data_IF_375246289316
#
_entry.id   IF_375246289316
#
_cell.length_a   1.000
_cell.length_b   1.000
_cell.length_c   1.000
_cell.angle_alpha   90.00
_cell.angle_beta   90.00
_cell.angle_gamma   90.00
#
_symmetry.space_group_name_H-M   'P 1'
#
loop_
_entity.id
_entity.type
_entity.pdbx_description
1 polymer ?
#
# COMPACT_ATOMS: atom_id res chain seq x y z
N UNK A 1 2.76 14.08 -2.27
CA UNK A 1 4.17 15.21 -1.90
C UNK A 1 4.21 14.57 -0.30
N UNK A 2 5.47 14.39 -0.52
CA UNK A 2 6.99 14.28 0.83
C UNK A 2 7.57 15.52 0.34
N UNK A 3 7.26 16.66 1.13
CA UNK A 3 7.88 17.99 1.41
C UNK A 3 9.97 17.53 1.23
N UNK A 4 10.11 18.20 0.60
CA UNK A 4 11.76 18.36 0.94
C UNK A 4 11.83 18.45 2.16
N UNK A 5 11.16 18.96 2.95
CA UNK A 5 11.05 19.60 4.39
C UNK A 5 11.94 17.93 5.41
N UNK A 6 11.04 16.82 5.01
CA UNK A 6 11.78 16.25 5.78
C UNK A 6 13.07 15.62 6.10
N UNK A 7 13.55 15.27 4.92
CA UNK A 7 14.94 15.32 4.65
C UNK A 7 15.61 16.57 5.09
N UNK A 8 15.21 17.72 4.44
CA UNK A 8 15.91 18.99 5.20
C UNK A 8 15.76 19.49 6.34
N UNK A 9 14.96 18.83 7.33
CA UNK A 9 15.18 18.54 9.16
C UNK A 9 15.91 17.47 9.39
N UNK A 10 16.25 16.63 8.97
CA UNK A 10 16.80 15.21 9.27
C UNK A 10 18.49 16.39 8.37
N UNK A 11 18.29 16.46 7.83
CA UNK A 11 19.91 17.86 7.03
C UNK A 11 19.98 19.12 8.61
N UNK A 12 19.32 19.43 8.68
CA UNK A 12 19.43 20.45 9.75
C UNK A 12 20.29 19.72 11.14
N UNK A 13 19.27 19.09 11.27
CA UNK A 13 19.47 18.17 12.65
C UNK A 13 21.09 17.39 12.63
N UNK A 14 21.33 16.61 11.63
CA UNK A 14 21.95 15.61 11.37
C UNK A 14 22.99 15.75 10.34
N UNK A 15 23.28 16.69 9.78
CA UNK A 15 23.90 17.74 8.51
C UNK A 15 23.63 16.31 7.48
N UNK A 16 24.36 17.02 6.10
CA UNK A 16 24.07 16.46 4.83
C UNK A 16 24.35 14.70 5.06
N UNK A 17 24.72 14.12 5.36
CA UNK A 17 24.64 12.62 6.33
C UNK A 17 23.23 12.05 6.45
N UNK A 18 22.85 12.99 7.24
CA UNK A 18 21.20 12.59 7.81
C UNK A 18 20.32 12.36 6.36
N UNK A 19 20.35 13.78 5.58
CA UNK A 19 19.29 14.11 5.02
C UNK A 19 19.98 12.93 3.57
N UNK A 20 21.05 12.25 3.13
CA UNK A 20 20.77 11.53 2.58
C UNK A 20 20.43 10.64 2.76
N UNK A 21 20.67 9.73 4.42
CA UNK A 21 20.03 8.60 4.93
C UNK A 21 18.45 8.44 4.97
N UNK A 22 17.54 9.43 5.79
CA UNK A 22 16.10 9.83 5.49
C UNK A 22 15.41 9.73 3.93
N UNK A 23 16.32 10.19 3.12
CA UNK A 23 15.99 10.53 1.87
C UNK A 23 16.13 9.07 0.99
N UNK A 24 16.77 8.25 1.08
CA UNK A 24 17.11 7.39 0.39
C UNK A 24 16.02 5.98 1.54
N UNK A 25 15.78 6.15 2.77
CA UNK A 25 14.73 5.17 3.29
C UNK A 25 13.41 5.62 2.90
N UNK A 26 13.22 6.84 2.78
CA UNK A 26 12.08 6.93 2.00
C UNK A 26 11.76 7.14 1.07
N UNK A 27 12.61 6.60 -0.21
CA UNK A 27 12.68 6.00 -1.50
C UNK A 27 12.23 4.93 -1.22
N UNK A 28 12.74 4.10 -0.56
CA UNK A 28 12.96 2.68 -0.39
C UNK A 28 11.65 2.55 0.25
N UNK A 29 11.14 3.18 0.68
CA UNK A 29 9.48 3.06 1.11
C UNK A 29 8.42 3.34 0.34
N UNK A 30 8.55 4.23 -0.58
CA UNK A 30 7.86 3.99 -1.56
C UNK A 30 7.66 3.29 -2.91
N UNK A 31 9.19 2.71 -2.91
CA UNK A 31 8.94 1.61 -3.95
C UNK A 31 8.85 0.62 -3.45
N UNK A 32 8.78 0.34 -1.77
CA UNK A 32 8.08 -0.65 -1.48
C UNK A 32 6.77 -0.95 -0.92
N UNK A 33 5.98 0.25 -1.03
CA UNK A 33 4.79 0.32 -0.68
C UNK A 33 4.50 0.13 -2.72
N UNK A 34 4.40 0.53 -3.69
CA UNK A 34 4.70 0.06 -4.78
C UNK A 34 4.79 -0.95 -5.33
N UNK A 35 5.25 -1.45 -4.84
CA UNK A 35 5.71 -3.19 -5.27
C UNK A 35 4.52 -4.48 -4.70
N UNK A 36 4.05 -3.85 -3.08
CA UNK A 36 3.33 -4.31 -2.29
C UNK A 36 1.92 -3.67 -2.95
N UNK A 37 1.46 -2.96 -4.06
CA UNK A 37 0.78 -2.80 -4.40
C UNK A 37 0.37 -3.65 -5.87
N UNK A 38 1.09 -3.94 -6.41
CA UNK A 38 1.56 -4.40 -7.80
C UNK A 38 1.33 -6.37 -7.03
N UNK A 39 1.73 -6.78 -6.12
CA UNK A 39 1.48 -7.71 -5.62
C UNK A 39 0.03 -8.22 -5.59
N UNK A 40 -0.49 -6.93 -4.41
CA UNK A 40 -2.25 -7.03 -3.95
C UNK A 40 -2.32 -6.83 -5.74
N UNK A 41 -3.04 -6.40 -6.56
CA UNK A 41 -3.31 -6.01 -7.36
C UNK A 41 -3.27 -7.70 -8.49
N UNK A 42 -1.96 -8.45 -8.30
CA UNK A 42 -2.06 -9.87 -8.72
C UNK A 42 -2.57 -10.82 -8.22
N UNK A 43 -2.52 -10.72 -6.94
CA UNK A 43 -3.20 -12.31 -6.52
C UNK A 43 -4.32 -12.02 -6.14
N UNK A 44 -4.94 -10.59 -5.97
CA UNK A 44 -6.66 -10.70 -5.88
C UNK A 44 -7.07 -11.29 -7.53
N UNK A 45 -6.55 -10.39 -8.32
CA UNK A 45 -6.78 -11.03 -9.66
C UNK A 45 -7.09 -12.84 -10.15
N UNK A 46 -5.50 -13.40 -9.22
CA UNK A 46 -5.50 -14.79 -9.06
C UNK A 46 -6.82 -15.53 -8.59
N UNK A 47 -6.81 -15.13 -7.18
CA UNK A 47 -7.71 -15.29 -6.37
C UNK A 47 -9.12 -15.76 -7.41
N UNK A 48 -9.63 -14.68 -8.54
CA UNK A 48 -10.96 -14.53 -8.89
C UNK A 48 -10.50 -15.83 -9.97
N UNK A 49 -9.23 -15.93 -10.82
CA UNK A 49 -8.80 -16.72 -12.40
C UNK A 49 -7.76 -17.39 -11.82
N UNK A 50 -7.74 -18.55 -10.56
CA UNK A 50 -6.76 -19.71 -10.69
C UNK A 50 -5.88 -19.78 -11.70
N UNK A 51 -6.75 -20.06 -12.97
CA UNK A 51 -5.78 -20.85 -13.58
C UNK A 51 -5.01 -19.69 -14.87
N UNK A 52 -4.77 -18.67 -14.04
CA UNK A 52 -3.61 -17.22 -14.51
C UNK A 52 -2.92 -17.48 -13.88
N UNK A 53 -1.62 -17.66 -14.09
CA UNK A 53 -0.07 -17.54 -13.35
C UNK A 53 -0.53 -15.56 -12.71
N UNK A 54 0.21 -15.87 -11.76
CA UNK A 54 0.49 -14.59 -10.26
C UNK A 54 1.51 -13.80 -11.56
N UNK A 55 2.33 -13.80 -12.06
CA UNK A 55 3.19 -13.24 -13.18
C UNK A 55 2.76 -12.37 -14.42
N UNK A 56 1.62 -13.12 -15.33
CA UNK A 56 0.86 -12.66 -16.21
C UNK A 56 -0.14 -11.28 -15.26
N UNK A 57 -0.61 -11.79 -14.40
CA UNK A 57 -0.77 -10.58 -13.59
C UNK A 57 0.02 -9.45 -13.00
N UNK A 58 1.06 -9.38 -12.76
CA UNK A 58 2.05 -8.75 -12.14
C UNK A 58 2.31 -7.93 -13.78
N UNK A 59 2.49 -8.53 -14.98
CA UNK A 59 2.65 -7.90 -16.12
C UNK A 59 1.60 -7.26 -16.83
N UNK A 60 0.50 -7.62 -16.40
CA UNK A 60 -0.90 -6.50 -16.96
C UNK A 60 -1.05 -5.47 -15.54
N UNK A 61 -0.68 -5.67 -14.86
CA UNK A 61 -0.44 -4.66 -14.12
C UNK A 61 0.40 -2.82 -14.14
N UNK A 62 1.69 -3.99 -14.67
CA UNK A 62 2.75 -2.60 -15.59
C UNK A 62 1.52 -1.63 -17.20
N UNK A 63 0.91 -2.86 -17.25
CA UNK A 63 0.45 -1.82 -18.83
C UNK A 63 -1.33 -1.11 -17.81
N UNK A 64 -1.54 -1.44 -17.29
CA UNK A 64 -2.93 -1.25 -16.72
C UNK A 64 -2.71 -0.15 -15.52
N UNK A 65 -1.62 -0.09 -14.69
CA UNK A 65 -1.00 0.71 -13.64
C UNK A 65 -0.18 2.04 -13.90
N UNK A 66 0.65 1.44 -14.55
CA UNK A 66 1.88 2.98 -15.18
C UNK A 66 1.13 4.06 -16.09
N UNK A 67 0.10 3.41 -16.67
CA UNK A 67 -0.70 4.93 -17.42
C UNK A 67 -0.65 5.95 -16.62
N UNK A 68 -1.28 5.52 -15.18
CA UNK A 68 -2.22 6.29 -14.07
C UNK A 68 -0.75 6.64 -13.14
N UNK A 69 0.38 6.73 -13.40
CA UNK A 69 1.29 7.80 -13.11
C UNK A 69 1.58 8.76 -13.83
N UNK A 70 0.60 9.00 -15.25
CA UNK A 70 0.59 10.06 -16.02
C UNK A 70 -0.58 10.81 -15.69
N UNK A 71 -1.76 10.66 -15.15
CA UNK A 71 -2.89 11.24 -15.19
C UNK A 71 -2.88 12.55 -14.00
N UNK A 72 -3.42 13.37 -14.29
CA UNK A 72 -3.15 14.72 -13.14
C UNK A 72 -3.68 13.96 -11.74
N UNK A 73 -3.28 14.82 -10.71
CA UNK A 73 -3.47 14.55 -9.34
C UNK A 73 -4.94 15.50 -9.39
N UNK A 74 -5.23 15.73 -9.86
CA UNK A 74 -6.89 16.46 -9.93
C UNK A 74 -7.59 15.90 -9.95
N UNK A 75 -7.89 14.67 -10.26
CA UNK A 75 -8.65 13.23 -9.33
C UNK A 75 -8.66 12.54 -8.47
N UNK A 76 -7.63 13.18 -7.67
CA UNK A 76 -7.21 12.53 -5.89
C UNK A 76 -8.86 11.93 -5.21
N UNK A 77 -9.66 12.97 -5.28
CA UNK A 77 -11.03 13.46 -5.18
C UNK A 77 -11.78 12.08 -4.58
N UNK A 78 -12.12 11.64 -5.87
CA UNK A 78 -12.67 10.12 -6.46
C UNK A 78 -11.82 8.74 -6.10
N UNK A 79 -10.97 8.85 -6.54
CA UNK A 79 -10.19 7.91 -6.69
C UNK A 79 -9.97 7.68 -4.63
N UNK A 80 -9.65 8.58 -3.35
CA UNK A 80 -9.69 8.47 -2.01
C UNK A 80 -11.00 7.91 -1.53
N UNK A 81 -12.30 8.65 -2.35
CA UNK A 81 -13.89 7.43 -1.96
C UNK A 81 -13.87 6.29 -2.69
N UNK A 82 -12.98 5.47 -3.47
CA UNK A 82 -13.14 4.08 -3.89
C UNK A 82 -12.49 3.40 -2.97
N UNK A 83 -11.14 4.14 -2.22
CA UNK A 83 -10.54 3.41 -1.32
C UNK A 83 -10.64 2.86 0.10
N UNK A 84 -11.57 4.24 0.21
CA UNK A 84 -12.31 4.15 1.32
C UNK A 84 -13.83 2.85 1.25
N UNK A 85 -14.71 3.18 0.61
CA UNK A 85 -15.18 2.12 0.35
C UNK A 85 -15.09 0.72 0.16
N UNK A 86 -13.73 0.69 -0.21
CA UNK A 86 -13.39 -0.86 -0.79
C UNK A 86 -13.17 -1.37 0.85
N UNK A 87 -12.58 -0.05 1.75
CA UNK A 87 -12.06 -1.13 3.26
C UNK A 87 -12.89 -1.05 4.28
N UNK A 88 -14.30 -0.50 3.69
CA UNK A 88 -15.41 -0.46 4.59
C UNK A 88 -16.16 -1.63 4.44
N UNK A 89 -16.70 -1.84 2.82
CA UNK A 89 -17.15 -3.21 2.30
C UNK A 89 -16.39 -4.44 3.06
N UNK A 90 -15.31 -4.77 2.75
CA UNK A 90 -14.02 -5.41 3.25
C UNK A 90 -14.73 -5.80 4.69
N UNK A 91 -14.75 -4.79 5.41
CA UNK A 91 -15.26 -4.91 7.15
C UNK A 91 -16.69 -5.75 6.89
N UNK A 92 -17.35 -4.80 6.27
CA UNK A 92 -18.98 -5.12 6.33
C UNK A 92 -19.22 -6.67 5.66
N UNK A 93 -18.46 -7.46 4.58
CA UNK A 93 -18.21 -8.50 4.27
C UNK A 93 -17.78 -9.73 5.31
N UNK A 94 -16.93 -9.20 5.89
CA UNK A 94 -16.17 -10.35 7.29
C UNK A 94 -17.00 -10.04 8.37
N UNK A 95 -17.70 -8.90 8.76
CA UNK A 95 -18.77 -9.51 9.67
C UNK A 95 -20.01 -9.82 9.23
N UNK A 96 -20.20 -9.74 7.86
CA UNK A 96 -21.72 -10.66 7.59
C UNK A 96 -21.26 -12.36 6.93
N UNK A 97 -19.69 -12.76 6.63
CA UNK A 97 -19.39 -14.04 6.17
C UNK A 97 -19.20 -14.44 7.78
N UNK A 98 -19.03 -13.98 8.82
CA UNK A 98 -18.70 -14.79 10.38
C UNK A 98 -19.48 -15.14 11.05
N UNK A 99 -20.60 -13.75 10.48
CA UNK A 99 -22.26 -14.43 11.39
C UNK A 99 -23.02 -15.10 11.05
N UNK A 100 -23.27 -14.94 9.03
CA UNK A 100 -23.72 -15.71 8.21
C UNK A 100 -23.92 -17.21 8.67
N UNK A 101 -22.43 -17.95 8.85
CA UNK A 101 -22.35 -19.18 9.18
C UNK A 101 -22.07 -19.49 10.25
N UNK A 102 -22.65 -20.54 10.98
CA UNK A 102 -22.73 -21.15 12.17
C UNK A 102 -21.27 -21.98 12.75
N UNK A 103 -21.04 -22.75 11.87
CA UNK A 103 -19.70 -23.34 11.93
C UNK A 103 -18.69 -23.23 11.46
N UNK A 104 -17.08 -23.61 12.33
CA UNK A 104 -15.96 -23.46 11.82
C UNK A 104 -15.27 -24.03 10.66
N UNK A 105 -14.55 -23.88 9.71
CA UNK A 105 -14.00 -22.47 9.95
C UNK A 105 -14.97 -21.82 9.39
N UNK A 106 -14.67 -20.03 9.69
CA UNK A 106 -14.85 -18.99 8.86
C UNK A 106 -16.40 -18.25 10.07
N UNK A 107 -16.46 -19.05 11.39
CA UNK A 107 -17.43 -18.22 11.83
C UNK A 107 -17.05 -17.82 13.17
N UNK A 108 -17.53 -16.30 13.27
CA UNK A 108 -17.44 -15.35 14.22
C UNK A 108 -17.80 -16.56 15.84
N UNK A 109 -18.99 -16.75 15.39
CA UNK A 109 -19.92 -17.62 16.55
C UNK A 109 -19.90 -18.90 16.70
N UNK A 110 -18.83 -19.67 16.09
CA UNK A 110 -18.11 -20.52 16.66
C UNK A 110 -16.73 -20.69 16.08
N UNK A 111 -15.62 -19.86 16.88
CA UNK A 111 -14.84 -19.42 16.66
C UNK A 111 -13.62 -20.90 16.28
N UNK A 112 -12.21 -20.74 15.53
CA UNK A 112 -11.28 -21.73 15.31
C UNK A 112 -10.32 -21.61 17.04
N UNK A 113 -9.64 -22.60 17.34
CA UNK A 113 -8.92 -22.59 18.45
C UNK A 113 -7.93 -21.30 17.86
N UNK A 114 -7.39 -20.72 18.75
CA UNK A 114 -6.96 -19.63 19.49
C UNK A 114 -5.65 -19.71 20.02
N UNK A 115 -4.82 -19.17 20.13
CA UNK A 115 -3.39 -19.45 20.60
C UNK A 115 -2.82 -17.74 21.45
N UNK A 116 -3.08 -17.29 22.76
CA UNK A 116 -2.43 -16.26 23.21
C UNK A 116 -1.60 -16.00 23.31
N UNK A 117 -0.18 -16.76 22.87
CA UNK A 117 0.85 -16.41 22.17
C UNK A 117 1.52 -16.81 20.91
N UNK A 118 2.37 -16.39 20.22
CA UNK A 118 2.58 -16.36 19.08
C UNK A 118 3.66 -18.16 19.08
N UNK A 119 2.90 -18.87 18.24
CA UNK A 119 3.28 -20.10 18.30
C UNK A 119 5.20 -20.38 17.55
N UNK A 120 5.53 -19.21 16.46
CA UNK A 120 6.98 -19.20 16.04
C UNK A 120 7.07 -17.68 16.36
N UNK A 121 7.77 -17.65 17.50
CA UNK A 121 8.36 -16.02 17.34
C UNK A 121 8.95 -15.30 16.86
N UNK A 122 9.60 -16.31 15.75
CA UNK A 122 10.02 -16.13 14.76
C UNK A 122 9.65 -14.87 13.60
N UNK A 123 7.69 -15.25 13.84
CA UNK A 123 7.21 -14.35 13.02
C UNK A 123 7.02 -12.63 13.50
N UNK A 124 6.94 -12.56 14.98
CA UNK A 124 7.27 -11.03 14.95
C UNK A 124 7.40 -10.10 14.62
N UNK A 125 8.83 -10.29 14.26
CA UNK A 125 9.53 -8.85 13.74
C UNK A 125 8.51 -8.63 12.47
N UNK A 126 7.83 -9.67 11.75
CA UNK A 126 6.82 -9.74 10.60
C UNK A 126 5.87 -9.26 10.88
N UNK A 127 5.46 -9.72 12.03
CA UNK A 127 4.07 -8.56 12.21
C UNK A 127 4.05 -7.30 12.73
N UNK A 128 5.30 -6.87 13.26
CA UNK A 128 5.82 -5.55 13.80
C UNK A 128 6.16 -4.60 12.51
N UNK A 129 6.65 -4.99 11.36
CA UNK A 129 6.99 -3.80 10.75
C UNK A 129 5.77 -4.16 9.62
N UNK A 130 4.93 -5.24 9.49
CA UNK A 130 3.43 -4.79 8.72
C UNK A 130 2.79 -4.02 9.48
N UNK A 131 2.69 -4.24 10.50
CA UNK A 131 1.67 -2.94 11.53
C UNK A 131 2.56 -1.86 11.16
N UNK A 132 3.83 -1.40 11.40
CA UNK A 132 4.36 -0.49 10.95
C UNK A 132 4.52 0.12 9.40
N UNK A 133 4.33 -0.41 8.78
CA UNK A 133 3.93 0.06 7.14
C UNK A 133 2.69 0.14 7.37
N UNK A 134 1.22 -0.86 8.20
CA UNK A 134 0.19 -0.19 7.89
C UNK A 134 -0.09 1.41 8.35
N UNK A 135 0.65 1.64 9.99
CA UNK A 135 0.84 3.18 10.09
C UNK A 135 1.68 4.18 9.63
N UNK A 136 2.57 4.03 8.58
CA UNK A 136 3.48 4.96 7.63
C UNK A 136 2.32 5.90 7.32
N UNK A 137 2.28 7.41 8.20
CA UNK A 137 1.48 8.28 7.55
C UNK A 137 2.37 9.66 7.60
N UNK A 138 3.74 9.36 7.89
CA UNK A 138 4.46 10.35 8.61
C UNK A 138 4.91 11.38 7.45
N UNK A 139 5.14 10.71 6.41
CA UNK A 139 5.51 11.36 5.15
C UNK A 139 4.42 12.29 4.60
N UNK A 140 3.39 12.11 4.44
CA UNK A 140 2.42 12.83 3.73
C UNK A 140 1.84 13.91 4.65
N UNK A 141 1.63 14.12 6.32
CA UNK A 141 1.97 14.68 7.81
C UNK A 141 2.09 16.36 7.18
N UNK A 142 3.33 16.60 6.61
CA UNK A 142 3.23 18.06 6.43
C UNK A 142 3.15 19.07 5.66
N UNK A 143 2.18 17.94 4.26
CA UNK A 143 1.53 18.43 3.62
C UNK A 143 -0.47 18.38 4.17
N UNK A 144 -0.66 17.51 4.53
CA UNK A 144 -2.27 17.31 5.85
C UNK A 144 -2.23 18.65 5.99
N UNK A 145 -0.79 19.06 6.90
CA UNK A 145 -0.69 19.81 7.87
C UNK A 145 -1.16 21.82 7.25
N UNK A 146 -0.40 21.74 6.25
CA UNK A 146 -0.28 22.47 5.40
C UNK A 146 -1.70 23.26 4.83
N UNK A 147 -2.24 22.29 3.90
CA UNK A 147 -3.23 21.65 3.34
C UNK A 147 -4.85 22.32 4.56
N UNK A 148 -4.40 21.98 5.46
CA UNK A 148 -5.77 22.62 6.72
C UNK A 148 -6.36 23.84 6.43
N UNK A 149 -7.23 24.21 6.58
CA UNK A 149 -7.94 25.56 6.75
C UNK A 149 -7.54 25.59 8.64
N UNK A 150 -7.49 25.07 9.60
CA UNK A 150 -6.73 25.07 10.80
C UNK A 150 -6.02 24.51 11.04
N UNK A 151 -4.59 24.67 10.97
CA UNK A 151 -3.92 24.16 11.68
C UNK A 151 -3.12 23.10 12.36
N UNK A 152 -3.92 24.21 13.74
CA UNK A 152 -3.93 23.96 15.50
C UNK A 152 -4.71 22.55 15.35
N UNK A 153 -5.65 22.41 14.53
CA UNK A 153 -6.16 21.00 15.46
C UNK A 153 -5.81 19.86 14.43
N UNK A 154 -4.27 20.37 14.30
CA UNK A 154 -4.05 19.16 13.17
C UNK A 154 -3.20 17.48 14.09
N UNK A 155 -3.07 17.95 15.61
CA UNK A 155 -2.52 16.84 16.47
C UNK A 155 -3.72 15.85 16.62
N UNK A 156 -5.18 16.57 17.33
CA UNK A 156 -6.17 15.95 16.99
C UNK A 156 -6.39 15.21 16.41
N UNK A 157 -6.51 15.81 14.49
CA UNK A 157 -7.36 15.27 13.57
C UNK A 157 -6.06 13.49 13.55
N UNK A 158 -5.03 13.41 13.58
CA UNK A 158 -4.12 12.95 13.99
C UNK A 158 -4.38 11.70 15.07
N UNK A 159 -4.71 12.11 16.36
CA UNK A 159 -5.02 10.90 17.43
C UNK A 159 -6.34 10.41 17.14
N UNK A 160 -7.71 10.81 16.66
CA UNK A 160 -8.28 10.10 15.94
C UNK A 160 -8.54 9.24 14.86
N UNK A 161 -7.74 9.82 14.00
CA UNK A 161 -7.39 9.38 12.56
C UNK A 161 -6.75 8.12 12.96
N UNK A 162 -5.39 8.11 13.46
CA UNK A 162 -4.84 6.91 14.67
C UNK A 162 -5.82 5.97 14.80
N UNK A 163 -6.54 6.59 16.28
CA UNK A 163 -7.57 5.90 16.86
C UNK A 163 -8.67 5.17 15.74
N UNK A 164 -8.85 5.25 15.07
CA UNK A 164 -10.14 4.80 14.54
C UNK A 164 -9.53 3.62 13.58
N UNK A 165 -8.49 3.78 12.50
CA UNK A 165 -7.77 2.83 12.08
C UNK A 165 -7.37 1.89 12.67
N UNK A 166 -6.31 2.06 13.95
CA UNK A 166 -5.98 1.19 15.22
C UNK A 166 -7.34 0.04 15.54
N UNK A 167 -8.45 0.81 15.52
CA UNK A 167 -9.77 0.00 15.89
C UNK A 167 -10.00 -0.31 14.94
N UNK A 168 -10.22 -0.82 13.53
CA UNK A 168 -10.79 -1.12 12.35
C UNK A 168 -9.62 -2.15 11.74
N UNK A 169 -8.26 -2.05 12.23
CA UNK A 169 -7.38 -2.85 12.04
C UNK A 169 -7.35 -4.11 13.27
N UNK A 170 -7.18 -3.43 14.59
CA UNK A 170 -7.55 -4.62 15.72
C UNK A 170 -8.62 -5.45 15.62
N UNK A 171 -9.92 -5.08 14.98
CA UNK A 171 -11.07 -5.77 14.67
C UNK A 171 -10.71 -6.42 13.27
N UNK A 172 -10.01 -6.59 12.20
CA UNK A 172 -9.93 -7.05 11.53
C UNK A 172 -9.27 -8.31 11.97
N UNK A 173 -8.25 -7.82 12.45
CA UNK A 173 -7.14 -8.92 12.88
C UNK A 173 -7.51 -9.90 13.93
N UNK A 174 -8.27 -9.40 14.65
CA UNK A 174 -9.37 -10.53 15.58
C UNK A 174 -10.52 -11.68 14.74
N UNK A 175 -11.20 -10.29 14.32
CA UNK A 175 -11.90 -11.64 13.57
C UNK A 175 -11.20 -12.56 12.77
N UNK A 176 -10.57 -12.00 11.66
CA UNK A 176 -9.56 -13.01 10.70
C UNK A 176 -9.07 -14.66 11.68
N UNK A 177 -8.45 -13.81 12.91
CA UNK A 177 -7.81 -14.87 13.34
C UNK A 177 -8.76 -15.92 14.38
N UNK A 178 -10.14 -15.47 14.99
CA UNK A 178 -11.43 -15.82 15.23
C UNK A 178 -11.59 -17.16 14.85
N UNK A 179 -11.82 -16.57 13.48
CA UNK A 179 -12.44 -17.34 11.76
C UNK A 179 -11.62 -18.40 11.53
N UNK A 180 -10.22 -18.17 11.40
CA UNK A 180 -10.15 -19.25 10.44
C UNK A 180 -8.76 -19.67 11.37
N UNK A 181 -8.34 -19.50 13.29
CA UNK A 181 -7.34 -19.18 13.67
C UNK A 181 -5.96 -19.44 12.85
N UNK A 182 -4.72 -20.30 13.31
CA UNK A 182 -3.64 -20.56 12.97
C UNK A 182 -3.39 -20.75 11.33
N UNK A 183 -4.61 -21.42 10.88
CA UNK A 183 -4.29 -21.37 9.18
C UNK A 183 -5.02 -20.20 8.81
N UNK A 184 -5.14 -18.68 9.51
CA UNK A 184 -5.39 -17.73 8.26
C UNK A 184 -4.66 -17.68 7.31
N UNK A 185 -4.59 -17.50 6.32
CA UNK A 185 -4.19 -16.55 4.77
C UNK A 185 -4.54 -15.56 4.68
N UNK A 186 -3.78 -15.00 3.66
CA UNK A 186 -4.74 -13.53 2.75
C UNK A 186 -6.45 -13.59 2.85
N UNK A 187 -7.04 -12.45 3.58
CA UNK A 187 -8.21 -12.77 3.68
C UNK A 187 -8.84 -12.72 2.54
N UNK A 188 -8.74 -12.54 0.97
CA UNK A 188 -9.77 -12.71 0.17
C UNK A 188 -9.23 -14.20 -0.46
N UNK A 189 -8.25 -14.70 0.06
CA UNK A 189 -8.31 -16.06 -0.40
C UNK A 189 -9.17 -17.16 0.89
N UNK A 190 -9.46 -16.54 2.06
CA UNK A 190 -10.18 -17.11 2.60
C UNK A 190 -11.96 -17.23 2.70
N UNK A 191 -11.81 -16.14 2.47
CA UNK A 191 -13.51 -15.28 1.60
C UNK A 191 -14.17 -15.94 0.38
N UNK A 192 -13.13 -16.36 -0.48
CA UNK A 192 -13.32 -17.08 -1.57
C UNK A 192 -13.13 -18.64 -1.85
N UNK A 193 -12.27 -19.03 -0.87
CA UNK A 193 -11.95 -20.91 -0.59
C UNK A 193 -13.36 -21.27 0.31
N UNK A 194 -13.68 -20.69 1.60
CA UNK A 194 -14.23 -21.21 2.44
C UNK A 194 -16.13 -21.39 1.88
N UNK A 195 -16.38 -22.76 1.70
CA UNK A 195 -17.40 -23.24 1.83
C UNK A 195 -18.57 -22.66 2.45
N UNK A 196 -20.24 -21.86 2.21
CA UNK A 196 -20.88 -21.60 2.47
C UNK A 196 -21.10 -19.78 2.67
N UNK A 197 -20.10 -19.02 2.26
CA UNK A 197 -19.85 -17.59 2.34
C UNK A 197 -20.50 -17.64 1.45
N UNK A 198 -21.03 -16.38 1.01
CA UNK A 198 -22.25 -15.72 0.11
C UNK A 198 -20.95 -15.02 -1.06
N UNK A 199 -20.76 -15.90 -2.15
CA UNK A 199 -19.71 -15.63 -3.31
C UNK A 199 -19.87 -14.62 -3.84
N UNK A 200 -21.25 -14.15 -4.47
CA UNK A 200 -21.36 -12.46 -4.51
C UNK A 200 -20.59 -11.57 -4.03
N UNK A 201 -21.41 -11.45 -2.79
CA UNK A 201 -20.02 -10.27 -1.96
C UNK A 201 -18.89 -10.47 -2.18
N UNK A 202 -18.24 -11.73 -1.74
CA UNK A 202 -16.84 -12.31 -1.60
C UNK A 202 -16.42 -11.27 -2.99
N UNK A 203 -17.20 -12.17 -4.33
CA UNK A 203 -16.11 -11.59 -5.34
C UNK A 203 -16.45 -9.90 -5.54
N UNK A 204 -17.23 -9.31 -5.18
CA UNK A 204 -17.40 -7.86 -5.01
C UNK A 204 -16.44 -7.27 -4.35
N UNK A 205 -16.07 -7.76 -3.14
CA UNK A 205 -15.41 -7.08 -2.09
C UNK A 205 -14.18 -7.58 -2.84
N UNK A 206 -13.40 -8.42 -3.59
CA UNK A 206 -12.25 -8.68 -3.97
C UNK A 206 -12.15 -7.73 -5.16
N UNK A 207 -13.17 -7.92 -6.24
CA UNK A 207 -13.22 -6.75 -7.34
C UNK A 207 -12.50 -5.08 -6.71
N UNK A 208 -13.41 -4.92 -5.36
CA UNK A 208 -12.91 -3.62 -5.22
C UNK A 208 -11.36 -3.42 -4.28
N UNK A 209 -10.63 -4.56 -3.63
CA UNK A 209 -9.77 -4.82 -3.79
C UNK A 209 -8.33 -4.42 -4.98
N UNK A 210 -8.89 -5.11 -6.22
CA UNK A 210 -8.44 -5.29 -7.05
C UNK A 210 -8.21 -4.02 -8.14
N UNK A 211 -9.43 -3.35 -7.81
CA UNK A 211 -9.57 -1.60 -7.82
C UNK A 211 -8.68 -0.64 -7.31
N UNK A 212 -8.17 -0.93 -5.99
CA UNK A 212 -7.59 -0.09 -4.83
C UNK A 212 -6.20 0.55 -5.37
N UNK A 213 -5.08 -0.63 -6.31
CA UNK A 213 -3.87 0.43 -6.71
C UNK A 213 -4.31 0.71 -7.48
N UNK A 214 -5.31 0.83 -8.63
CA UNK A 214 -5.63 2.28 -9.40
C UNK A 214 -5.69 3.20 -8.75
N UNK A 215 -5.99 4.01 -7.43
CA UNK A 215 -6.12 4.78 -6.96
C UNK A 215 -4.74 5.31 -6.00
N UNK A 216 -3.68 4.15 -5.29
CA UNK A 216 -2.52 4.32 -4.84
C UNK A 216 -1.54 4.25 -5.62
N UNK A 217 -1.35 3.88 -6.49
CA UNK A 217 -0.07 2.86 -7.61
C UNK A 217 0.40 4.75 -7.76
N UNK A 218 -0.24 5.47 -8.42
CA UNK A 218 0.46 6.88 -9.22
C UNK A 218 0.25 7.89 -8.20
N UNK A 219 0.00 7.95 -6.94
CA UNK A 219 -0.07 8.39 -5.45
C UNK A 219 1.43 8.44 -5.25
N UNK A 220 1.66 7.04 -4.77
CA UNK A 220 2.98 6.62 -3.90
C UNK A 220 3.88 7.03 -4.77
N UNK A 221 4.10 6.38 -6.20
CA UNK A 221 5.27 6.39 -6.82
C UNK A 221 5.50 8.17 -7.65
N UNK A 222 4.50 9.26 -7.23
CA UNK A 222 4.54 10.56 -7.19
C UNK A 222 5.76 11.12 -6.95
N UNK A 223 6.31 10.66 -5.85
CA UNK A 223 7.04 10.88 -4.56
C UNK A 223 8.50 10.65 -5.36
N UNK A 224 8.60 9.40 -5.88
CA UNK A 224 10.16 8.52 -6.34
C UNK A 224 9.96 9.21 -7.96
N UNK A 225 9.21 9.44 -8.66
CA UNK A 225 9.47 10.54 -10.01
C UNK A 225 9.52 11.40 -9.82
N UNK A 226 9.05 12.17 -9.06
CA UNK A 226 9.54 13.76 -8.59
C UNK A 226 11.25 14.10 -8.26
N UNK A 227 11.27 13.12 -7.44
CA UNK A 227 12.88 12.85 -7.38
C UNK A 227 13.48 12.73 -7.76
N UNK A 228 13.42 11.92 -8.79
CA UNK A 228 14.35 11.27 -9.90
C UNK A 228 14.38 12.48 -10.93
N UNK A 229 13.20 12.92 -11.33
CA UNK A 229 13.05 13.96 -12.69
C UNK A 229 13.43 15.45 -11.90
N UNK A 230 13.36 15.47 -10.53
CA UNK A 230 14.10 17.19 -10.36
C UNK A 230 16.01 16.34 -10.13
N UNK A 231 15.89 16.12 -10.12
CA UNK A 231 17.65 14.92 -9.70
C UNK A 231 18.61 15.33 -11.27
N UNK A 232 17.53 14.76 -12.12
CA UNK A 232 17.86 14.63 -13.63
C UNK A 232 17.68 16.21 -14.26
N UNK A 233 16.92 17.35 -13.95
CA UNK A 233 16.59 18.80 -14.24
C UNK A 233 17.72 19.35 -13.54
N UNK A 234 17.92 18.99 -12.63
CA UNK A 234 18.82 20.22 -12.25
C UNK A 234 20.71 19.98 -12.41
N UNK A 235 20.85 18.47 -13.11
CA UNK A 235 22.18 17.71 -13.92
C UNK A 235 22.53 18.77 -15.10
N UNK A 236 24.01 19.29 -14.49
CA UNK A 236 24.41 20.12 -15.78
C UNK A 236 24.28 19.74 -16.98
N UNK A 237 24.70 18.67 -17.33
CA UNK A 237 24.71 18.02 -18.25
C UNK A 237 23.28 17.75 -19.19
N UNK A 238 22.24 17.71 -18.32
CA UNK A 238 20.55 17.53 -18.99
C UNK A 238 19.80 18.77 -18.92
N UNK A 239 20.81 19.97 -18.15
CA UNK A 239 20.13 21.20 -17.92
C UNK A 239 19.59 22.21 -19.67
N UNK A 240 20.00 21.67 -20.39
CA UNK A 240 19.20 22.03 -22.08
C UNK A 240 17.98 21.70 -22.06
N UNK A 241 17.55 19.90 -21.84
CA UNK A 241 16.73 19.53 -21.98
C UNK A 241 15.48 20.46 -21.40
N UNK A 242 15.63 21.43 -20.48
CA UNK A 242 14.49 21.74 -19.42
C UNK A 242 13.97 23.06 -20.26
N UNK A 243 14.81 23.35 -21.81
CA UNK A 243 14.59 24.37 -22.62
C UNK A 243 13.11 24.01 -23.42
N UNK A 244 13.20 22.93 -23.57
CA UNK A 244 11.76 22.20 -25.11
C UNK A 244 10.67 21.62 -24.07
N UNK A 245 9.71 21.94 -23.76
CA UNK A 245 8.62 21.32 -23.24
C UNK A 245 8.33 20.26 -23.39
N UNK A 246 8.60 19.33 -25.04
CA UNK A 246 8.75 18.27 -25.64
C UNK A 246 9.47 17.35 -24.94
N UNK A 247 10.65 17.82 -24.67
CA UNK A 247 12.13 17.08 -23.82
C UNK A 247 11.81 16.99 -22.72
N UNK A 248 11.29 17.78 -21.89
CA UNK A 248 10.81 17.66 -20.49
C UNK A 248 9.75 16.22 -20.47
N UNK A 249 8.26 16.54 -21.42
CA UNK A 249 7.57 15.76 -20.91
C UNK A 249 8.38 14.00 -21.42
N UNK A 250 8.88 14.03 -22.71
CA UNK A 250 9.78 12.64 -22.94
C UNK A 250 10.76 11.64 -21.77
N UNK A 251 11.75 13.16 -21.16
CA UNK A 251 12.72 13.10 -19.71
C UNK A 251 11.12 12.36 -18.68
N UNK A 252 10.18 12.85 -18.87
CA UNK A 252 9.21 12.71 -17.29
C UNK A 252 8.41 11.33 -17.93
N UNK A 253 8.30 11.02 -18.95
CA UNK A 253 7.57 9.68 -19.56
C UNK A 253 8.86 8.00 -19.80
N UNK A 254 9.87 8.86 -19.99
CA UNK A 254 10.72 7.61 -20.00
C UNK A 254 11.09 7.63 -18.65
N UNK A 255 11.24 8.04 -17.50
CA UNK A 255 11.81 8.28 -16.15
C UNK A 255 10.67 7.32 -15.09
N UNK A 256 9.83 7.38 -15.59
CA UNK A 256 8.63 7.11 -15.33
C UNK A 256 7.65 5.80 -15.47
N UNK A 257 8.31 5.60 -16.71
CA UNK A 257 8.21 3.99 -17.42
C UNK A 257 9.43 3.28 -16.53
N UNK A 258 10.51 3.90 -17.13
CA UNK A 258 11.80 2.81 -15.97
C UNK A 258 11.57 2.33 -14.74
N UNK A 259 11.06 3.69 -14.17
CA UNK A 259 10.59 3.34 -12.25
C UNK A 259 9.78 2.26 -12.28
N UNK A 260 8.53 2.17 -13.29
CA UNK A 260 7.52 1.11 -12.71
C UNK A 260 8.47 0.20 -13.40
N UNK A 261 9.13 -0.01 -14.32
CA UNK A 261 9.47 -1.25 -14.53
C UNK A 261 10.23 -1.66 -13.70
N UNK A 262 11.10 -1.11 -12.48
CA UNK A 262 12.04 -1.56 -11.58
C UNK A 262 11.18 -2.00 -10.61
N UNK A 263 10.00 -1.31 -10.32
CA UNK A 263 8.80 -1.98 -9.50
C UNK A 263 8.29 -3.32 -9.83
N UNK A 264 7.85 -2.90 -11.11
CA UNK A 264 7.46 -4.85 -11.79
C UNK A 264 8.40 -5.93 -11.36
N UNK A 265 9.37 -5.36 -11.88
CA UNK A 265 10.52 -6.71 -11.69
C UNK A 265 10.81 -7.00 -10.28
N UNK A 266 10.89 -6.18 -9.89
CA UNK A 266 11.30 -6.24 -7.52
C UNK A 266 9.78 -7.51 -7.60
N UNK A 267 8.66 -7.02 -7.89
CA UNK A 267 7.43 -7.53 -7.69
C UNK A 267 7.17 -8.76 -8.52
N UNK A 268 8.49 -9.26 -9.31
CA UNK A 268 8.00 -10.31 -10.01
C UNK A 268 9.68 -11.54 -9.37
N UNK A 269 10.63 -10.91 -8.94
CA UNK A 269 11.43 -11.76 -8.37
C UNK A 269 11.66 -11.72 -7.32
N UNK A 270 10.58 -10.93 -6.40
CA UNK A 270 10.28 -11.34 -5.33
C UNK A 270 8.72 -11.27 -4.57
N UNK A 271 8.42 -12.15 -5.11
CA UNK A 271 6.46 -12.28 -4.73
C UNK A 271 5.89 -12.33 -3.59
N UNK A 272 6.81 -12.30 -2.44
CA UNK A 272 6.47 -12.20 -1.12
C UNK A 272 6.98 -11.12 -0.34
N UNK A 273 7.68 -9.80 -1.15
CA UNK A 273 8.06 -8.80 -0.93
C UNK A 273 7.53 -8.37 0.11
N UNK A 274 6.37 -7.75 0.45
CA UNK A 274 5.65 -7.77 1.64
C UNK A 274 6.71 -8.08 2.81
N UNK A 275 6.96 -9.37 2.71
CA UNK A 275 7.68 -9.99 3.83
C UNK A 275 9.50 -9.54 4.00
N UNK A 276 9.53 -9.08 3.10
CA UNK A 276 10.99 -8.32 2.86
C UNK A 276 11.26 -7.29 3.41
N UNK A 277 10.23 -6.27 2.86
CA UNK A 277 10.09 -5.15 3.67
C UNK A 277 10.13 -4.66 4.89
N UNK A 278 9.35 -5.35 5.18
CA UNK A 278 8.90 -5.35 6.95
C UNK A 278 10.21 -5.81 7.68
N UNK A 279 11.26 -6.74 6.89
CA UNK A 279 12.53 -7.09 7.95
C UNK A 279 13.86 -5.63 7.29
N UNK A 280 13.47 -4.57 6.59
CA UNK A 280 13.64 -3.75 6.56
C UNK A 280 13.78 -2.54 7.63
N UNK A 281 12.32 -2.49 8.12
CA UNK A 281 11.93 -1.23 8.50
C UNK A 281 12.63 -1.87 10.25
N UNK A 282 13.00 -2.74 10.19
CA UNK A 282 13.46 -2.59 11.59
C UNK A 282 14.80 -3.23 12.24
N UNK A 283 15.72 -2.59 10.98
CA UNK A 283 17.40 -2.14 11.33
C UNK A 283 17.43 -0.70 10.92
#
# INVERSE_FOLDING_TARGET
MLSPRTADMAGAAYGTRGRIFISTMFMLELIAASVALIVLFADSLHVLFPDIGTVTFKILAFFTLTPTTYLAIRHLSYTSFVGILSSFTLVLVICYDGASKSERPGSLLDPMPTNLLPVNWMTLPLAFGQMAAGFAGHATFPSVYRDMAEPEHFPRVVNYTYLATSLIYAFMAAAGYLMFGNDVKVIMENMMATPGYNQLLNKLAVWLIVINPFTKYALTLSGVNFTIELSIFRHPAFSSLTKSKFAMHLVQFVSRLLVSSVVIIIAILFPAFDRVIVSLVLV
#
